data_IF_149265393395
#
_entry.id   IF_149265393395
#
_cell.length_a   1.000
_cell.length_b   1.000
_cell.length_c   1.000
_cell.angle_alpha   90.00
_cell.angle_beta   90.00
_cell.angle_gamma   90.00
#
_symmetry.space_group_name_H-M   'P 1'
#
loop_
_entity.id
_entity.type
_entity.pdbx_description
1 polymer ?
#
# COMPACT_ATOMS: atom_id res chain seq x y z
N UNK A 1 5.82 36.40 -2.57
CA UNK A 1 6.60 35.65 -1.95
C UNK A 1 6.17 34.18 -1.89
N UNK A 2 6.33 33.45 -2.15
CA UNK A 2 5.88 31.73 -2.17
C UNK A 2 4.47 31.60 -2.40
N UNK A 3 4.11 31.05 -3.78
CA UNK A 3 3.55 30.25 -4.57
C UNK A 3 4.02 28.71 -4.41
N UNK A 4 3.03 27.96 -3.15
CA UNK A 4 3.91 26.53 -2.62
C UNK A 4 3.47 25.70 -4.18
N UNK A 5 4.53 25.07 -5.03
CA UNK A 5 3.89 24.17 -5.86
C UNK A 5 3.46 23.28 -4.89
N UNK A 6 1.66 23.21 -5.04
CA UNK A 6 1.15 22.01 -4.88
C UNK A 6 1.73 20.64 -5.96
N UNK A 7 2.39 19.78 -6.08
CA UNK A 7 2.10 19.09 -6.88
C UNK A 7 1.13 17.68 -7.05
N UNK A 8 0.28 17.50 -7.60
CA UNK A 8 -1.11 16.31 -7.47
C UNK A 8 -0.01 15.34 -7.92
N UNK A 9 0.24 14.49 -7.04
CA UNK A 9 0.94 13.10 -7.93
C UNK A 9 -0.43 12.30 -7.95
N UNK A 10 -1.11 12.39 -9.54
CA UNK A 10 -1.78 11.44 -10.32
C UNK A 10 -1.02 10.30 -10.11
N UNK A 11 -1.31 9.33 -9.17
CA UNK A 11 -1.20 7.82 -9.10
C UNK A 11 -1.98 7.39 -10.31
N UNK A 12 -1.54 7.38 -11.72
CA UNK A 12 -2.69 6.73 -12.76
C UNK A 12 -2.50 4.78 -12.30
N UNK A 13 -3.37 4.58 -11.25
CA UNK A 13 -3.19 3.11 -10.77
C UNK A 13 -4.02 2.83 -12.12
N UNK A 14 -3.64 1.64 -12.89
CA UNK A 14 -4.62 1.24 -13.54
C UNK A 14 -5.75 0.27 -12.95
N UNK A 15 -6.88 0.53 -13.08
CA UNK A 15 -8.08 -0.52 -12.32
C UNK A 15 -7.63 -1.60 -12.50
N UNK A 16 -7.53 -2.50 -11.67
CA UNK A 16 -7.65 -3.75 -11.83
C UNK A 16 -8.63 -4.46 -12.65
N UNK A 17 -8.31 -5.32 -13.70
CA UNK A 17 -9.55 -6.11 -14.40
C UNK A 17 -10.91 -6.44 -13.51
N UNK A 18 -11.85 -6.29 -13.72
CA UNK A 18 -12.73 -6.68 -13.35
C UNK A 18 -12.66 -8.28 -13.69
N UNK A 19 -12.42 -9.34 -12.51
CA UNK A 19 -12.01 -10.66 -12.60
C UNK A 19 -13.39 -11.26 -12.01
N UNK A 20 -14.20 -10.55 -11.38
CA UNK A 20 -15.78 -10.86 -10.91
C UNK A 20 -16.44 -10.88 -12.10
N UNK A 21 -16.35 -12.12 -12.94
CA UNK A 21 -17.57 -11.72 -14.00
C UNK A 21 -18.99 -11.64 -13.63
N UNK A 22 -19.59 -11.46 -12.25
CA UNK A 22 -20.56 -11.01 -11.94
C UNK A 22 -20.65 -8.92 -12.08
N UNK A 23 -21.97 -9.46 -12.43
CA UNK A 23 -22.54 -7.74 -12.43
C UNK A 23 -22.99 -7.15 -11.46
N UNK A 24 -21.87 -6.46 -11.10
CA UNK A 24 -22.18 -5.26 -9.48
C UNK A 24 -23.21 -4.72 -9.29
N UNK A 25 -23.37 -4.34 -10.58
CA UNK A 25 -24.32 -3.13 -10.52
C UNK A 25 -26.02 -3.35 -10.31
N UNK A 26 -26.05 -4.61 -10.41
CA UNK A 26 -27.47 -5.69 -10.35
C UNK A 26 -27.49 -5.55 -8.73
N UNK A 27 -26.23 -6.60 -8.19
CA UNK A 27 -26.28 -6.89 -7.39
C UNK A 27 -26.86 -5.43 -6.29
N UNK A 28 -26.03 -4.54 -6.38
CA UNK A 28 -26.09 -3.30 -5.59
C UNK A 28 -27.43 -2.80 -5.78
N UNK A 29 -28.06 -3.04 -6.82
CA UNK A 29 -29.63 -2.62 -7.04
C UNK A 29 -30.57 -3.24 -6.13
N UNK A 30 -30.23 -4.62 -5.72
CA UNK A 30 -31.24 -5.20 -4.79
C UNK A 30 -31.55 -4.79 -3.39
N UNK A 31 -32.41 -4.57 -3.18
CA UNK A 31 -32.99 -4.29 -1.59
C UNK A 31 -33.64 -5.38 -1.15
N UNK A 32 -32.81 -6.47 -0.11
CA UNK A 32 -32.76 -7.31 0.58
C UNK A 32 -34.80 -7.06 1.51
N UNK A 33 -35.61 -7.90 0.82
CA UNK A 33 -36.43 -7.96 1.89
C UNK A 33 -36.20 -9.12 3.12
N UNK A 34 -37.30 -8.64 4.23
CA UNK A 34 -36.83 -9.69 5.45
C UNK A 34 -37.72 -11.25 4.94
N UNK A 35 -38.75 -11.51 3.76
CA UNK A 35 -39.04 -12.98 3.60
C UNK A 35 -37.93 -14.08 3.00
N UNK A 36 -36.81 -13.00 2.52
CA UNK A 36 -35.79 -13.41 2.03
C UNK A 36 -35.12 -14.44 2.57
N UNK A 37 -35.10 -14.09 4.05
CA UNK A 37 -34.08 -15.05 5.25
C UNK A 37 -34.92 -15.49 6.08
N UNK A 38 -35.95 -15.71 6.06
CA UNK A 38 -36.93 -16.62 6.71
C UNK A 38 -36.39 -17.75 7.27
N UNK A 39 -35.64 -18.24 6.18
CA UNK A 39 -35.19 -19.70 6.49
C UNK A 39 -34.32 -19.93 6.57
N UNK A 40 -33.14 -19.31 6.59
CA UNK A 40 -31.90 -18.82 7.14
C UNK A 40 -32.09 -19.30 8.88
N UNK A 41 -31.11 -20.15 9.19
CA UNK A 41 -31.10 -20.85 10.53
C UNK A 41 -30.33 -19.74 11.32
N UNK A 42 -31.01 -19.62 12.57
CA UNK A 42 -30.04 -18.56 13.57
C UNK A 42 -28.41 -18.63 13.97
N UNK A 43 -28.27 -17.32 14.12
CA UNK A 43 -26.45 -17.36 13.89
C UNK A 43 -26.71 -18.08 15.91
N UNK A 44 -25.91 -19.14 16.43
CA UNK A 44 -25.61 -19.53 17.98
C UNK A 44 -24.72 -19.38 18.17
N UNK A 45 -24.39 -19.36 19.59
CA UNK A 45 -22.97 -18.76 20.22
C UNK A 45 -21.69 -19.46 20.00
N UNK A 46 -22.25 -21.22 19.82
CA UNK A 46 -21.56 -21.79 19.25
C UNK A 46 -21.15 -21.94 17.71
N UNK A 47 -21.57 -21.33 16.80
CA UNK A 47 -21.05 -20.51 15.81
C UNK A 47 -20.18 -19.63 15.48
N UNK A 48 -20.77 -18.95 16.13
CA UNK A 48 -19.42 -18.01 16.83
C UNK A 48 -18.47 -18.15 17.41
N UNK A 49 -18.45 -18.92 18.32
CA UNK A 49 -16.92 -19.57 19.06
C UNK A 49 -16.38 -20.30 18.38
N UNK A 50 -16.45 -21.06 16.96
CA UNK A 50 -15.34 -21.48 15.89
C UNK A 50 -15.25 -20.61 15.03
N UNK A 51 -15.19 -19.23 14.76
CA UNK A 51 -15.32 -18.33 13.51
C UNK A 51 -13.81 -17.88 13.80
N UNK A 52 -13.15 -18.12 12.52
CA UNK A 52 -11.85 -17.66 12.64
C UNK A 52 -12.14 -16.32 12.17
N UNK A 53 -11.21 -15.26 12.66
CA UNK A 53 -11.11 -13.84 11.88
C UNK A 53 -10.14 -13.43 11.28
N UNK A 54 -10.12 -14.43 9.67
CA UNK A 54 -9.57 -13.85 8.84
C UNK A 54 -9.35 -12.23 8.68
N UNK A 55 -8.37 -11.64 9.06
CA UNK A 55 -8.53 -9.85 8.94
C UNK A 55 -8.10 -9.82 7.61
N UNK A 56 -7.72 -10.42 6.17
CA UNK A 56 -7.66 -10.35 5.31
C UNK A 56 -6.78 -9.52 4.90
N UNK A 57 -6.20 -9.12 3.67
CA UNK A 57 -4.77 -8.38 3.32
C UNK A 57 -4.32 -9.29 2.43
N UNK A 58 -3.25 -8.42 2.03
CA UNK A 58 -1.82 -9.31 1.58
C UNK A 58 -0.91 -9.57 2.50
N UNK A 59 0.19 -10.66 2.17
CA UNK A 59 0.87 -11.35 3.05
C UNK A 59 1.97 -10.12 3.55
N UNK A 60 2.03 -9.55 4.79
CA UNK A 60 3.12 -8.90 5.44
C UNK A 60 4.62 -9.54 4.28
N UNK A 61 5.39 -8.70 3.87
CA UNK A 61 6.71 -9.04 2.85
C UNK A 61 7.81 -9.22 4.04
N UNK A 62 8.69 -10.51 4.06
CA UNK A 62 9.50 -11.02 4.97
C UNK A 62 10.74 -9.42 5.31
N UNK A 63 11.12 -8.76 3.76
CA UNK A 63 11.71 -7.60 4.51
C UNK A 63 11.30 -6.65 3.35
N UNK A 64 10.42 -5.70 3.97
CA UNK A 64 9.93 -4.45 3.44
C UNK A 64 10.98 -3.20 3.63
N UNK A 65 10.54 -2.35 3.09
CA UNK A 65 11.41 -1.16 2.63
C UNK A 65 11.38 -0.61 3.84
N UNK A 66 12.02 0.02 4.45
CA UNK A 66 11.74 1.25 5.99
C UNK A 66 11.62 2.11 5.44
N UNK A 67 10.81 2.52 5.78
CA UNK A 67 10.49 4.29 5.95
C UNK A 67 11.68 4.72 6.97
N UNK A 68 12.46 5.86 6.26
CA UNK A 68 13.44 6.77 7.38
C UNK A 68 12.99 8.13 6.64
N UNK A 69 13.73 8.76 7.70
CA UNK A 69 13.32 10.32 7.54
C UNK A 69 14.70 10.98 7.59
N UNK A 70 15.69 10.97 6.19
CA UNK A 70 16.32 10.96 6.31
C UNK A 70 16.86 12.55 5.32
N UNK A 71 17.81 13.66 5.66
CA UNK A 71 17.99 14.79 5.62
C UNK A 71 19.18 15.05 4.55
N UNK A 72 19.35 14.94 3.23
CA UNK A 72 20.14 15.20 2.08
C UNK A 72 20.34 16.71 1.74
N UNK A 73 21.23 17.21 1.51
CA UNK A 73 21.35 18.10 0.51
C UNK A 73 20.58 18.75 -0.70
N UNK A 74 20.32 19.86 -0.93
CA UNK A 74 19.30 20.26 -2.19
C UNK A 74 19.94 19.75 -3.31
N UNK A 75 21.04 20.38 -3.50
CA UNK A 75 21.50 19.63 -5.21
C UNK A 75 21.70 17.79 -5.17
N UNK A 76 22.08 17.28 -4.16
CA UNK A 76 22.59 15.89 -4.24
C UNK A 76 20.55 15.54 -4.48
N UNK A 77 19.53 15.69 -3.84
CA UNK A 77 18.15 15.50 -4.37
C UNK A 77 18.13 15.79 -5.78
N UNK A 78 18.65 16.96 -6.40
CA UNK A 78 18.24 17.56 -7.74
C UNK A 78 18.77 17.17 -8.59
N UNK A 79 20.13 16.56 -8.75
CA UNK A 79 20.75 15.74 -9.59
C UNK A 79 20.12 14.01 -9.19
N UNK A 80 19.46 13.44 -8.22
CA UNK A 80 19.00 12.09 -8.41
C UNK A 80 17.38 12.59 -8.72
N UNK A 81 17.07 13.30 -8.82
CA UNK A 81 15.37 13.94 -9.42
C UNK A 81 15.52 14.07 -11.17
N UNK A 82 16.70 14.79 -11.54
CA UNK A 82 17.22 14.88 -12.88
C UNK A 82 17.05 13.65 -13.31
N UNK A 83 17.52 12.15 -12.82
CA UNK A 83 17.37 10.82 -13.44
C UNK A 83 16.28 10.50 -13.95
N UNK A 84 14.99 10.96 -13.43
CA UNK A 84 14.12 10.48 -14.14
C UNK A 84 13.04 9.79 -13.09
N UNK A 85 11.56 9.50 -13.28
CA UNK A 85 11.15 8.29 -12.33
C UNK A 85 11.88 7.39 -11.82
N UNK A 86 11.56 7.08 -10.69
CA UNK A 86 12.34 5.63 -9.88
C UNK A 86 13.64 6.28 -9.63
N UNK A 87 13.77 7.29 -9.37
CA UNK A 87 15.07 7.89 -8.85
C UNK A 87 15.57 7.53 -7.27
N UNK A 88 14.39 7.45 -6.43
CA UNK A 88 14.60 7.13 -5.09
C UNK A 88 15.21 5.17 -5.35
N UNK A 89 14.78 4.71 -6.14
CA UNK A 89 15.14 3.59 -6.23
C UNK A 89 16.28 3.42 -6.75
N UNK A 90 16.80 3.49 -7.55
CA UNK A 90 17.93 4.05 -8.20
C UNK A 90 19.09 4.55 -7.18
N UNK A 91 18.56 5.31 -5.99
CA UNK A 91 19.32 5.83 -4.68
C UNK A 91 19.46 4.51 -3.83
N UNK A 92 18.36 4.01 -3.63
CA UNK A 92 18.57 2.85 -2.90
C UNK A 92 19.33 1.80 -3.39
N UNK A 93 19.41 1.19 -4.10
CA UNK A 93 20.09 0.46 -4.71
C UNK A 93 21.69 0.56 -4.55
N UNK A 94 21.63 2.11 -5.41
CA UNK A 94 23.29 2.63 -5.05
C UNK A 94 24.10 2.61 -3.58
N UNK A 95 23.16 2.61 -2.66
CA UNK A 95 23.41 2.68 -1.32
C UNK A 95 23.46 1.24 -0.77
N UNK A 96 23.08 0.45 -1.56
CA UNK A 96 22.87 -0.98 -1.08
C UNK A 96 24.49 -1.89 -1.53
N UNK A 97 24.59 -1.24 -3.15
CA UNK A 97 25.96 -1.86 -3.25
C UNK A 97 27.48 -0.82 -3.12
N UNK A 98 27.12 0.37 -2.37
CA UNK A 98 28.01 0.82 -1.89
C UNK A 98 28.80 0.14 -0.71
N UNK A 99 29.98 0.05 -0.20
CA UNK A 99 30.82 -0.06 0.72
C UNK A 99 30.29 0.93 2.09
N UNK A 100 30.28 -0.06 2.98
CA UNK A 100 29.67 1.36 4.32
C UNK A 100 30.96 1.58 4.98
N UNK A 101 31.16 2.63 5.29
CA UNK A 101 32.55 3.77 5.63
C UNK A 101 32.52 2.74 7.11
N UNK A 102 33.57 2.61 7.45
CA UNK A 102 34.39 2.11 8.58
C UNK A 102 33.51 2.63 9.54
N UNK A 103 33.41 1.75 11.14
CA UNK A 103 32.78 2.56 12.09
C UNK A 103 33.90 3.21 12.95
N UNK A 104 33.46 4.59 13.01
CA UNK A 104 34.47 5.91 14.09
C UNK A 104 34.57 4.55 14.75
N UNK A 105 36.00 4.82 15.17
CA UNK A 105 36.17 4.15 16.73
C UNK A 105 35.90 5.24 17.50
N UNK A 106 35.56 4.85 18.95
CA UNK A 106 35.37 6.20 19.89
C UNK A 106 37.04 6.39 20.17
N UNK A 107 37.17 7.41 20.55
CA UNK A 107 38.17 7.44 21.30
C UNK A 107 37.81 8.06 22.51
#
# INVERSE_FOLDING_TARGET
>A
MSSACERPTIVSKPASRRTSGSDLSRVDAHKIKPHEYKELPELTDAMLARAVVNKGGRPKSESPRQLISLRLPPEVVARWRATGPGWQTRMAERLAKSPLPRPKSDA
#
